data_IF_666024730016
#
_entry.id   IF_666024730016
#
_cell.length_a   1.000
_cell.length_b   1.000
_cell.length_c   1.000
_cell.angle_alpha   90.00
_cell.angle_beta   90.00
_cell.angle_gamma   90.00
#
_symmetry.space_group_name_H-M   'P 1'
#
loop_
_entity.id
_entity.type
_entity.pdbx_description
1 polymer ?
#
# COMPACT_ATOMS: atom_id res chain seq x y z
N UNK A 1 -21.94 0.04 3.30
CA UNK A 1 -21.81 -1.24 4.11
C UNK A 1 -20.72 -1.58 4.59
N UNK A 2 -20.74 -1.33 6.21
CA UNK A 2 -19.63 -2.16 6.82
C UNK A 2 -19.49 -3.46 6.90
N UNK A 3 -18.98 -4.04 6.33
CA UNK A 3 -18.58 -5.74 6.36
C UNK A 3 -17.54 -5.88 7.61
N UNK A 4 -17.93 -7.01 7.96
CA UNK A 4 -17.39 -7.11 9.33
C UNK A 4 -15.98 -8.05 8.53
N UNK A 5 -14.86 -7.91 8.80
CA UNK A 5 -13.74 -8.20 7.93
C UNK A 5 -13.27 -9.28 9.83
N UNK A 6 -12.99 -10.60 9.96
CA UNK A 6 -12.73 -11.09 10.76
C UNK A 6 -11.32 -11.49 11.19
N UNK A 7 -10.05 -11.16 12.43
CA UNK A 7 -9.27 -10.36 12.08
C UNK A 7 -8.04 -11.63 12.17
N UNK A 8 -8.43 -12.51 11.61
CA UNK A 8 -7.54 -13.61 10.89
C UNK A 8 -7.37 -13.35 9.18
N UNK A 9 -8.19 -12.65 8.94
CA UNK A 9 -7.87 -12.16 7.38
C UNK A 9 -7.32 -10.74 7.41
N UNK A 10 -7.16 -10.05 8.79
CA UNK A 10 -6.23 -8.73 8.86
C UNK A 10 -5.15 -8.87 8.93
N UNK A 11 -4.40 -9.76 8.16
CA UNK A 11 -2.91 -9.81 8.23
C UNK A 11 -2.72 -9.65 6.61
N UNK A 12 -1.18 -8.71 6.53
CA UNK A 12 -0.78 -8.27 5.50
C UNK A 12 0.25 -9.46 5.10
N UNK A 13 0.10 -9.59 3.77
CA UNK A 13 1.10 -10.41 3.05
C UNK A 13 2.44 -9.68 3.06
N UNK A 14 2.88 -8.55 2.27
CA UNK A 14 3.61 -7.85 2.09
C UNK A 14 4.13 -6.61 3.10
N UNK A 15 2.60 -6.63 3.78
CA UNK A 15 2.89 -5.70 4.67
C UNK A 15 3.26 -6.74 6.30
N UNK A 16 4.08 -6.33 7.45
CA UNK A 16 3.85 -6.81 8.51
C UNK A 16 2.53 -6.28 9.29
N UNK A 17 2.62 -4.76 9.20
CA UNK A 17 1.40 -4.43 10.11
C UNK A 17 1.09 -2.78 9.39
N UNK A 18 0.19 -2.31 9.68
CA UNK A 18 -0.59 -0.79 9.79
C UNK A 18 -1.12 0.31 10.48
N UNK A 19 -0.49 1.57 10.33
CA UNK A 19 -1.30 2.45 12.16
C UNK A 19 -2.29 2.91 10.72
N UNK A 20 -3.19 3.66 11.69
CA UNK A 20 -3.92 4.76 10.96
C UNK A 20 -4.95 5.21 11.89
N UNK A 21 -4.65 6.86 11.29
CA UNK A 21 -5.07 8.16 12.27
C UNK A 21 -6.32 8.52 11.02
N UNK A 22 -6.65 9.72 11.58
CA UNK A 22 -7.29 10.91 10.23
C UNK A 22 -6.97 11.14 9.52
N UNK A 23 -5.31 11.85 9.81
CA UNK A 23 -4.69 12.71 8.83
C UNK A 23 -3.70 11.18 7.94
N UNK A 24 -3.40 10.43 8.69
CA UNK A 24 -2.44 9.09 8.03
C UNK A 24 -2.74 8.07 7.68
N UNK A 25 -2.49 7.17 6.61
CA UNK A 25 -1.95 5.64 7.14
C UNK A 25 -0.89 5.43 6.53
N UNK A 26 -0.42 4.62 7.48
CA UNK A 26 1.30 4.27 7.22
C UNK A 26 1.36 2.63 7.86
N UNK A 27 2.17 2.40 6.47
CA UNK A 27 2.28 1.12 6.24
C UNK A 27 3.47 0.00 6.48
N UNK A 28 4.29 -1.08 7.13
CA UNK A 28 5.08 -1.41 7.43
C UNK A 28 5.08 -2.27 6.85
N UNK A 29 6.09 -2.22 5.36
CA UNK A 29 6.89 -3.35 4.68
C UNK A 29 7.38 -4.56 5.34
N UNK A 30 7.04 -5.74 5.02
CA UNK A 30 7.60 -6.62 5.68
C UNK A 30 8.89 -7.05 5.39
N UNK A 31 10.17 -6.61 5.73
CA UNK A 31 11.43 -6.97 5.55
C UNK A 31 11.62 -8.30 4.90
N UNK A 32 12.96 -9.00 4.04
CA UNK A 32 12.94 -10.17 3.27
C UNK A 32 12.11 -11.04 2.50
N UNK A 33 11.15 -10.11 1.78
CA UNK A 33 10.32 -10.31 0.51
C UNK A 33 11.28 -9.85 -0.48
N UNK A 34 11.02 -10.68 -1.46
CA UNK A 34 11.80 -10.23 -3.10
C UNK A 34 11.20 -10.53 -4.16
N UNK A 35 11.82 -9.45 -5.06
CA UNK A 35 10.67 -10.17 -6.57
C UNK A 35 10.77 -11.21 -7.11
N UNK A 36 10.55 -12.39 -7.43
CA UNK A 36 10.70 -13.18 -8.34
C UNK A 36 10.97 -12.76 -9.68
N UNK A 37 12.18 -11.93 -10.17
CA UNK A 37 12.92 -11.62 -10.91
C UNK A 37 13.53 -12.54 -11.99
N UNK A 38 13.94 -13.98 -11.62
CA UNK A 38 15.10 -14.56 -12.17
C UNK A 38 14.40 -14.98 -13.52
N UNK A 39 13.74 -14.30 -14.01
CA UNK A 39 13.40 -15.13 -15.51
C UNK A 39 12.65 -13.77 -16.51
N UNK A 40 13.42 -12.32 -16.10
CA UNK A 40 13.03 -11.15 -16.91
C UNK A 40 13.92 -10.30 -16.87
N UNK A 41 14.45 -9.58 -17.91
CA UNK A 41 15.01 -8.61 -18.29
C UNK A 41 15.12 -6.61 -18.29
N UNK A 42 13.80 -6.66 -17.12
CA UNK A 42 13.68 -5.30 -17.11
C UNK A 42 13.57 -4.76 -15.68
N UNK A 43 13.99 -5.97 -14.28
CA UNK A 43 14.68 -5.30 -13.55
C UNK A 43 15.37 -6.64 -12.58
N UNK A 44 16.24 -6.15 -12.03
CA UNK A 44 17.43 -7.33 -11.39
C UNK A 44 15.92 -8.12 -10.01
N UNK A 45 16.58 -9.18 -10.07
CA UNK A 45 16.31 -9.87 -8.48
C UNK A 45 16.27 -9.23 -7.00
N UNK A 46 16.05 -8.04 -6.44
CA UNK A 46 15.78 -7.67 -5.11
C UNK A 46 14.75 -7.73 -4.01
N UNK A 47 15.39 -7.42 -3.30
CA UNK A 47 14.09 -7.02 -2.01
C UNK A 47 13.22 -6.17 -2.47
N UNK A 48 11.84 -6.55 -1.76
CA UNK A 48 10.74 -5.23 -2.28
C UNK A 48 10.89 -4.61 -1.07
N UNK A 49 10.51 -2.58 -1.22
CA UNK A 49 11.04 -2.16 -0.67
C UNK A 49 9.63 -0.85 -0.28
N UNK A 50 9.42 0.14 0.59
CA UNK A 50 8.88 1.04 0.38
C UNK A 50 8.85 1.67 -0.66
N UNK A 51 9.86 2.28 -1.44
CA UNK A 51 9.72 3.15 -2.79
C UNK A 51 9.09 2.22 -3.83
N UNK A 52 8.91 0.60 -4.01
CA UNK A 52 8.11 0.09 -4.81
C UNK A 52 6.81 -0.05 -4.61
N UNK A 53 6.78 -0.33 -3.65
CA UNK A 53 5.03 -0.20 -2.78
C UNK A 53 4.56 1.69 -3.48
N UNK A 54 5.47 2.24 -3.12
CA UNK A 54 5.02 3.43 -3.40
C UNK A 54 4.68 3.93 -4.94
N UNK A 55 5.41 3.35 -5.68
CA UNK A 55 5.67 3.49 -7.18
C UNK A 55 4.54 2.56 -7.93
N UNK A 56 4.26 1.23 -7.16
CA UNK A 56 2.37 1.13 -7.21
C UNK A 56 1.35 2.14 -7.38
N UNK A 57 1.37 2.23 -5.90
CA UNK A 57 0.01 3.23 -5.08
C UNK A 57 0.10 4.58 -5.82
N UNK A 58 1.20 5.32 -6.13
CA UNK A 58 1.08 6.44 -7.31
C UNK A 58 0.57 6.04 -8.36
N UNK A 59 0.44 4.67 -9.56
CA UNK A 59 0.20 4.62 -10.51
C UNK A 59 -1.19 4.24 -10.51
N UNK A 60 -1.60 3.37 -9.54
CA UNK A 60 -3.11 2.85 -8.98
C UNK A 60 -3.94 4.64 -8.55
N UNK A 61 -3.52 5.25 -7.79
CA UNK A 61 -4.02 6.57 -7.88
C UNK A 61 -3.94 7.06 -8.73
N UNK A 62 -3.37 7.39 -9.88
CA UNK A 62 -3.97 8.11 -10.87
C UNK A 62 -4.67 7.17 -12.04
N UNK A 63 -4.94 5.78 -11.99
CA UNK A 63 -5.82 5.14 -12.73
C UNK A 63 -7.03 5.14 -12.70
N UNK A 64 -8.10 5.04 -13.91
CA UNK A 64 -9.06 4.94 -14.28
C UNK A 64 -10.21 4.40 -12.62
N UNK A 65 -9.58 3.49 -11.84
CA UNK A 65 -10.06 3.17 -10.62
C UNK A 65 -9.82 3.37 -9.68
N UNK A 66 -8.29 3.83 -9.46
CA UNK A 66 -7.83 4.12 -8.35
C UNK A 66 -8.21 6.08 -8.03
N UNK A 67 -8.25 6.82 -9.22
CA UNK A 67 -8.64 8.14 -9.40
C UNK A 67 -10.27 8.23 -8.62
N UNK A 68 -11.22 7.37 -8.75
CA UNK A 68 -12.07 7.24 -7.83
C UNK A 68 -12.16 6.65 -6.62
N UNK A 69 -11.29 6.38 -5.91
CA UNK A 69 -10.77 5.67 -4.74
C UNK A 69 -9.52 6.45 -3.72
N UNK A 70 -8.56 5.99 -3.79
CA UNK A 70 -7.42 6.61 -3.70
C UNK A 70 -7.03 8.05 -3.49
N UNK A 71 -7.56 8.43 -4.85
CA UNK A 71 -7.51 9.62 -5.89
C UNK A 71 -8.53 10.52 -4.74
N UNK A 72 -9.34 10.03 -4.47
CA UNK A 72 -10.39 10.92 -3.35
C UNK A 72 -10.33 11.10 -2.42
N UNK A 73 -9.26 10.27 -1.40
CA UNK A 73 -9.07 10.12 -0.22
C UNK A 73 -7.45 10.52 -0.07
N UNK A 74 -7.06 10.09 -0.45
CA UNK A 74 -5.41 10.12 -0.24
C UNK A 74 -4.81 11.21 -1.15
N UNK A 75 -3.33 11.86 -0.32
CA UNK A 75 -2.89 12.59 -0.73
C UNK A 75 -2.10 12.32 -1.30
N UNK A 76 -0.72 12.73 -0.50
CA UNK A 76 1.01 12.51 -1.00
C UNK A 76 0.97 10.97 -0.30
N UNK A 77 1.74 10.39 -1.38
CA UNK A 77 2.28 9.21 -0.93
C UNK A 77 3.70 8.83 -1.06
N UNK A 78 4.69 8.53 0.15
CA UNK A 78 6.11 8.27 0.12
C UNK A 78 6.44 7.55 1.18
N UNK A 79 8.24 7.34 0.64
CA UNK A 79 8.55 6.22 1.76
C UNK A 79 9.06 7.03 2.96
N UNK A 80 8.97 6.81 3.71
CA UNK A 80 10.01 7.35 5.27
C UNK A 80 11.09 6.23 5.78
N UNK A 81 12.09 5.95 4.62
CA UNK A 81 13.04 4.86 4.84
C UNK A 81 12.75 3.77 3.91
N UNK A 82 13.03 2.74 4.27
CA UNK A 82 13.30 1.51 3.51
C UNK A 82 12.40 0.77 3.48
N UNK A 83 11.52 0.31 4.34
CA UNK A 83 10.25 -0.45 4.48
C UNK A 83 8.77 0.31 5.36
N UNK A 84 9.02 1.73 5.29
CA UNK A 84 8.09 2.35 5.62
C UNK A 84 7.14 3.25 4.81
N UNK A 85 5.83 2.95 4.36
CA UNK A 85 5.35 3.85 3.52
C UNK A 85 4.12 4.83 4.19
N UNK A 86 4.12 6.46 3.78
CA UNK A 86 3.31 6.71 3.86
C UNK A 86 2.16 7.22 3.15
N UNK A 87 1.00 7.09 3.68
CA UNK A 87 -0.17 7.71 2.65
C UNK A 87 -0.98 9.03 3.75
N UNK A 88 -0.46 10.36 2.87
CA UNK A 88 -1.02 11.26 3.59
C UNK A 88 -2.76 11.14 3.39
N UNK A 89 -3.73 11.72 4.32
CA UNK A 89 -4.83 11.44 3.79
C UNK A 89 -5.95 12.71 4.16
N UNK A 90 -6.44 13.08 2.47
CA UNK A 90 -7.03 14.37 2.63
C UNK A 90 -8.52 14.02 3.33
N UNK A 91 -8.75 12.94 3.43
CA UNK A 91 -10.29 12.28 4.42
C UNK A 91 -9.69 10.94 4.77
N UNK A 92 -10.03 10.44 6.28
CA UNK A 92 -10.08 8.96 6.56
C UNK A 92 -11.33 8.85 5.42
N UNK A 93 -11.23 7.18 4.73
CA UNK A 93 -11.82 6.25 4.44
C UNK A 93 -11.76 4.82 4.69
N UNK A 94 -12.49 4.53 5.55
CA UNK A 94 -12.79 3.13 6.77
C UNK A 94 -12.97 2.12 5.53
N UNK A 95 -13.30 2.18 4.28
CA UNK A 95 -12.92 1.66 2.63
C UNK A 95 -11.44 1.41 2.53
N UNK A 96 -10.96 1.96 3.13
CA UNK A 96 -8.97 1.89 2.55
C UNK A 96 -8.54 0.44 2.18
N UNK A 97 -9.33 -0.14 2.90
CA UNK A 97 -8.55 -2.08 3.00
C UNK A 97 -9.00 -2.08 1.98
N UNK A 98 -9.98 -2.13 1.38
CA UNK A 98 -10.57 -2.72 0.21
C UNK A 98 -10.39 -2.10 -1.37
N UNK A 99 -10.06 -0.98 -1.19
CA UNK A 99 -9.39 -0.18 -1.84
C UNK A 99 -8.06 -0.53 -2.35
N UNK A 100 -6.98 -0.72 -1.56
CA UNK A 100 -5.81 -0.64 -1.91
C UNK A 100 -5.22 -1.55 -1.11
N UNK A 101 -5.81 -2.68 -0.30
CA UNK A 101 -5.59 -3.95 -0.02
C UNK A 101 -5.09 -4.84 -0.81
N UNK A 102 -5.04 -4.96 -1.74
CA UNK A 102 -4.44 -5.59 -2.70
C UNK A 102 -3.08 -5.39 -3.52
N UNK A 103 -3.22 -4.47 -3.52
CA UNK A 103 -1.27 -3.55 -3.14
C UNK A 103 -0.46 -4.44 -2.32
N UNK A 104 -1.08 -4.64 -1.26
CA UNK A 104 -0.67 -5.79 -0.13
C UNK A 104 -0.21 -7.54 -0.60
#
# INVERSE_FOLDING_TARGET
MYTYLAEEFMKGRLLESWEVTPEKLVWHVRPGVYWAADNVDWMENRELTAEDMVADLLYFQVSPAGSMTLGEWGGDIYAEGRYTVVIELNRLDLGWLFTIGYED
#
